data_IF_331984454047
#
_entry.id   IF_331984454047
#
_cell.length_a   1.000
_cell.length_b   1.000
_cell.length_c   1.000
_cell.angle_alpha   90.00
_cell.angle_beta   90.00
_cell.angle_gamma   90.00
#
_symmetry.space_group_name_H-M   'P 1'
#
loop_
_entity.id
_entity.type
_entity.pdbx_description
1 polymer ?
#
# COMPACT_ATOMS: atom_id res chain seq x y z
N UNK A 1 -11.09 -7.61 13.82
CA UNK A 1 -11.23 -7.63 12.42
C UNK A 1 -10.21 -8.06 12.05
N UNK A 2 -9.94 -9.00 11.19
CA UNK A 2 -8.39 -9.20 10.44
C UNK A 2 -9.42 -8.84 8.64
N UNK A 3 -8.29 -8.49 8.34
CA UNK A 3 -7.45 -8.34 6.93
C UNK A 3 -6.80 -9.17 6.06
N UNK A 4 -7.00 -9.55 4.69
CA UNK A 4 -6.18 -10.39 4.42
C UNK A 4 -5.90 -9.97 2.64
N UNK A 5 -4.53 -9.76 2.12
CA UNK A 5 -4.38 -9.25 1.07
C UNK A 5 -3.68 -10.47 0.17
N UNK A 6 -4.00 -10.63 -0.62
CA UNK A 6 -3.40 -12.01 -1.43
C UNK A 6 -2.58 -11.40 -2.87
N UNK A 7 -1.80 -12.32 -3.19
CA UNK A 7 -0.81 -12.05 -4.05
C UNK A 7 -1.65 -11.85 -4.83
N UNK A 8 -2.86 -12.90 -5.37
CA UNK A 8 -3.27 -12.68 -6.00
C UNK A 8 -4.92 -13.41 -5.95
N UNK A 9 -5.99 -12.43 -5.78
CA UNK A 9 -7.32 -12.53 -5.19
C UNK A 9 -7.56 -11.42 -4.58
N UNK A 10 -7.62 -10.44 -4.52
CA UNK A 10 -7.59 -8.90 -3.98
C UNK A 10 -7.85 -8.65 -2.15
N UNK A 11 -8.91 -7.90 -1.79
CA UNK A 11 -8.64 -8.09 -0.21
C UNK A 11 -10.09 -8.82 0.28
N UNK A 12 -9.64 -9.56 1.39
CA UNK A 12 -10.61 -10.54 2.30
C UNK A 12 -10.96 -9.72 3.89
N UNK A 13 -12.16 -9.53 4.27
CA UNK A 13 -12.29 -9.00 5.36
C UNK A 13 -12.70 -10.40 6.35
N UNK A 14 -12.55 -10.20 7.28
CA UNK A 14 -13.54 -11.09 8.65
C UNK A 14 -13.78 -10.07 10.09
N UNK A 15 -14.61 -10.41 10.45
CA UNK A 15 -15.21 -9.92 11.73
C UNK A 15 -15.43 -10.81 12.81
N UNK A 16 -15.08 -12.50 12.38
CA UNK A 16 -15.46 -13.08 12.94
C UNK A 16 -14.59 -14.40 13.62
N UNK A 17 -13.16 -13.46 13.72
CA UNK A 17 -12.23 -14.41 14.11
C UNK A 17 -11.79 -15.15 12.94
N UNK A 18 -12.23 -14.80 11.47
CA UNK A 18 -11.74 -16.04 10.55
C UNK A 18 -12.27 -17.45 10.13
N UNK A 19 -13.39 -17.10 11.00
CA UNK A 19 -14.01 -18.15 11.02
C UNK A 19 -14.93 -18.22 9.39
N UNK A 20 -15.73 -17.20 8.98
CA UNK A 20 -15.84 -16.78 7.57
C UNK A 20 -15.12 -15.29 7.01
N UNK A 21 -15.04 -15.45 5.37
CA UNK A 21 -14.72 -14.35 4.56
C UNK A 21 -15.06 -13.42 4.27
N UNK A 22 -15.48 -12.09 3.96
CA UNK A 22 -15.87 -11.66 2.66
C UNK A 22 -15.12 -10.63 1.80
N UNK A 23 -15.16 -11.17 0.17
CA UNK A 23 -14.32 -10.39 -0.63
C UNK A 23 -14.83 -8.83 -0.52
N UNK A 24 -13.57 -8.01 -0.35
CA UNK A 24 -14.10 -6.13 -0.28
C UNK A 24 -13.56 -5.71 -1.32
N UNK A 25 -13.14 -6.38 -2.30
CA UNK A 25 -12.02 -5.52 -2.97
C UNK A 25 -12.36 -6.05 -5.12
N UNK A 26 -13.29 -6.79 -5.06
CA UNK A 26 -13.25 -7.34 -6.66
C UNK A 26 -13.42 -6.24 -7.49
N UNK A 27 -13.71 -5.33 -7.32
CA UNK A 27 -13.88 -4.50 -8.56
C UNK A 27 -12.83 -3.93 -8.63
N UNK A 28 -11.33 -3.93 -8.49
CA UNK A 28 -10.66 -3.33 -8.38
C UNK A 28 -9.06 -4.30 -8.69
N UNK A 29 -7.52 -3.90 -8.87
CA UNK A 29 -6.59 -5.16 -9.40
C UNK A 29 -6.48 -6.38 -8.23
N UNK A 30 -6.43 -6.95 -8.55
CA UNK A 30 -6.71 -8.45 -7.73
C UNK A 30 -5.05 -8.49 -6.94
N UNK A 31 -3.81 -8.10 -7.18
CA UNK A 31 -3.06 -7.98 -6.93
C UNK A 31 -2.28 -7.40 -5.39
N UNK A 32 -2.15 -7.54 -4.36
CA UNK A 32 -2.15 -7.01 -3.32
C UNK A 32 -0.80 -7.14 -2.83
N UNK A 33 0.26 -6.14 -2.94
CA UNK A 33 1.93 -5.65 -2.48
C UNK A 33 1.46 -5.61 -1.39
N UNK A 34 0.56 -4.83 -0.21
CA UNK A 34 0.53 -4.17 0.97
C UNK A 34 -0.53 -3.57 1.29
N UNK A 35 -0.99 -4.03 2.98
CA UNK A 35 -2.55 -3.52 3.45
C UNK A 35 -1.98 -2.93 4.60
N UNK A 36 -2.29 -1.77 4.77
CA UNK A 36 -1.88 -0.90 6.06
C UNK A 36 -3.46 -0.67 6.60
N UNK A 37 -3.48 -0.55 8.04
CA UNK A 37 -4.92 -0.22 8.95
C UNK A 37 -4.28 0.66 9.76
N UNK A 38 -4.96 1.86 9.61
CA UNK A 38 -4.98 2.91 10.80
C UNK A 38 -5.07 2.66 12.10
N UNK A 39 -3.66 2.70 12.90
CA UNK A 39 -3.76 2.52 14.63
C UNK A 39 -4.72 2.73 15.18
N UNK A 40 -5.25 4.09 15.47
CA UNK A 40 -6.71 4.62 15.48
C UNK A 40 -7.88 4.20 15.44
N UNK A 41 -8.34 4.22 14.01
CA UNK A 41 -9.33 3.98 13.17
C UNK A 41 -9.27 3.03 12.21
N UNK A 42 -9.63 2.07 12.55
CA UNK A 42 -9.43 0.53 11.79
C UNK A 42 -10.47 1.02 10.94
N UNK A 43 -11.36 2.02 10.40
CA UNK A 43 -12.14 2.13 9.40
C UNK A 43 -11.28 2.45 8.24
N UNK A 44 -10.33 3.07 8.17
CA UNK A 44 -8.92 3.73 7.76
C UNK A 44 -8.37 2.56 7.05
N UNK A 45 -8.02 1.98 5.98
CA UNK A 45 -7.62 0.85 5.58
C UNK A 45 -6.89 1.09 3.93
N UNK A 46 -5.60 1.22 4.14
CA UNK A 46 -4.93 1.23 2.75
C UNK A 46 -4.51 0.31 2.03
N UNK A 47 -4.60 0.01 0.85
CA UNK A 47 -4.25 -1.39 -0.28
C UNK A 47 -3.12 -0.62 -1.12
N UNK A 48 -1.70 -1.55 -1.37
CA UNK A 48 -1.13 -0.91 -2.16
C UNK A 48 -1.36 -2.08 -3.16
N UNK A 49 -1.46 -1.92 -4.40
CA UNK A 49 -1.65 -2.97 -5.56
C UNK A 49 -0.44 -2.95 -6.34
N UNK A 50 -0.39 -4.68 -7.38
CA UNK A 50 0.73 -5.02 -7.31
C UNK A 50 1.08 -6.15 -6.11
N UNK A 51 2.46 -6.98 -6.96
CA UNK A 51 2.87 -8.03 -5.89
C UNK A 51 4.28 -7.72 -6.00
N UNK A 52 4.83 -7.41 -4.62
CA UNK A 52 6.14 -7.15 -4.14
C UNK A 52 7.10 -8.71 -4.16
N UNK A 53 6.42 -9.42 -4.17
CA UNK A 53 7.09 -10.87 -4.72
C UNK A 53 7.44 -11.18 -5.84
N UNK A 54 8.20 -10.88 -6.69
CA UNK A 54 8.98 -10.90 -8.19
C UNK A 54 8.81 -12.54 -8.54
N UNK A 55 7.83 -13.07 -8.88
CA UNK A 55 8.07 -13.86 -9.43
C UNK A 55 7.91 -14.00 -11.12
N UNK A 56 7.84 -15.17 -11.80
CA UNK A 56 8.07 -15.29 -13.33
C UNK A 56 6.26 -14.70 -14.21
N UNK A 57 4.84 -14.45 -13.80
CA UNK A 57 3.95 -14.24 -13.68
C UNK A 57 3.44 -13.06 -12.81
N UNK A 58 3.86 -12.03 -12.59
CA UNK A 58 3.24 -11.38 -11.58
C UNK A 58 2.21 -10.02 -13.01
N UNK A 59 1.06 -10.08 -12.19
CA UNK A 59 0.26 -8.94 -12.65
C UNK A 59 0.53 -7.51 -11.93
N UNK A 60 0.49 -6.56 -12.79
CA UNK A 60 0.41 -4.99 -12.30
C UNK A 60 -0.49 -4.93 -11.48
N UNK A 61 -0.30 -4.31 -10.27
CA UNK A 61 -1.22 -3.13 -9.98
C UNK A 61 -1.41 -1.65 -10.65
N UNK A 62 -2.18 -0.82 -10.04
CA UNK A 62 -2.22 0.49 -10.55
C UNK A 62 -2.03 1.23 -9.03
N UNK A 63 -1.30 1.17 -8.27
CA UNK A 63 -1.19 2.41 -7.14
C UNK A 63 -1.70 2.11 -6.36
N UNK A 64 -2.33 2.68 -5.33
CA UNK A 64 -2.99 2.94 -4.12
C UNK A 64 -4.70 2.80 -3.89
N UNK A 65 -5.16 2.34 -2.88
CA UNK A 65 -6.27 2.70 -2.72
C UNK A 65 -6.52 2.68 -1.11
N UNK A 66 -7.75 3.88 -0.83
CA UNK A 66 -8.11 4.36 0.05
C UNK A 66 -9.50 3.65 0.93
N UNK A 67 -9.78 3.35 1.88
CA UNK A 67 -11.24 3.01 1.97
C UNK A 67 -11.47 3.87 3.79
N UNK A 68 -12.34 4.48 4.30
CA UNK A 68 -12.72 5.48 5.56
C UNK A 68 -13.67 4.28 5.94
N UNK A 69 -14.10 3.54 5.46
CA UNK A 69 -15.41 2.66 6.29
C UNK A 69 -15.07 1.28 6.09
N UNK A 70 -14.17 0.95 5.86
CA UNK A 70 -13.80 -0.07 6.61
C UNK A 70 -13.65 -0.97 5.60
N UNK A 71 -13.45 -0.91 4.67
CA UNK A 71 -13.93 -1.44 3.02
C UNK A 71 -14.76 -1.75 2.43
N UNK A 72 -15.63 -1.22 2.37
CA UNK A 72 -17.06 -0.94 1.82
C UNK A 72 -17.15 -0.13 0.75
N UNK A 73 -16.13 1.13 0.70
CA UNK A 73 -16.13 1.73 -0.96
C UNK A 73 -14.60 1.86 -0.54
N UNK A 74 -14.02 2.15 -1.75
CA UNK A 74 -12.55 2.38 -2.07
C UNK A 74 -12.27 3.49 -2.86
N UNK A 75 -11.24 4.47 -2.74
CA UNK A 75 -11.02 5.02 -3.77
C UNK A 75 -9.94 5.47 -4.38
N UNK A 76 -9.52 5.34 -5.64
CA UNK A 76 -8.54 5.54 -5.84
C UNK A 76 -7.29 6.81 -5.42
N UNK A 77 -6.09 6.39 -4.97
CA UNK A 77 -4.93 7.62 -4.31
C UNK A 77 -4.15 8.14 -5.25
N UNK A 78 -3.89 7.59 -6.60
CA UNK A 78 -3.30 7.70 -7.70
C UNK A 78 -1.48 7.03 -7.20
N UNK A 79 -0.78 7.06 -7.62
CA UNK A 79 0.79 6.46 -8.32
C UNK A 79 0.65 5.45 -9.03
N UNK A 80 -0.38 5.48 -9.84
CA UNK A 80 -0.66 4.61 -10.78
C UNK A 80 0.58 3.97 -11.80
N UNK A 81 1.46 4.67 -12.07
CA UNK A 81 2.50 3.67 -13.03
C UNK A 81 4.04 3.15 -12.03
N UNK A 82 3.83 3.45 -10.46
CA UNK A 82 4.50 2.47 -9.46
C UNK A 82 4.58 1.12 -10.22
N UNK A 83 2.81 0.64 -10.47
CA UNK A 83 2.64 -0.91 -10.58
C UNK A 83 2.51 -1.77 -9.21
N UNK A 84 4.20 -1.87 -8.75
CA UNK A 84 4.30 -2.45 -7.69
C UNK A 84 4.62 -1.67 -6.19
N UNK A 85 3.69 -1.88 -5.61
CA UNK A 85 4.08 -1.62 -3.63
C UNK A 85 4.23 -2.24 -2.75
N UNK A 86 5.50 -2.14 -2.30
CA UNK A 86 6.07 -2.58 -1.37
C UNK A 86 5.66 -2.61 -0.22
N UNK A 87 5.77 -1.22 0.36
CA UNK A 87 4.86 -1.37 1.91
C UNK A 87 4.30 -0.09 2.29
N UNK A 88 2.95 0.13 2.52
CA UNK A 88 2.79 0.95 3.21
C UNK A 88 2.50 1.73 4.80
N UNK A 89 3.13 2.35 5.07
CA UNK A 89 3.22 2.74 6.30
C UNK A 89 2.50 4.39 6.80
N UNK A 90 1.52 3.73 8.07
CA UNK A 90 0.76 5.32 8.25
C UNK A 90 1.61 5.90 9.58
N UNK A 91 1.48 6.82 9.57
CA UNK A 91 2.38 7.44 11.00
C UNK A 91 1.03 7.21 11.82
N UNK A 92 1.65 7.04 13.32
CA UNK A 92 0.81 6.19 14.27
C UNK A 92 -0.30 7.11 15.48
N UNK A 93 -0.08 8.56 14.90
CA UNK A 93 -0.60 9.62 15.52
C UNK A 93 -1.32 10.35 14.47
N UNK A 94 -0.93 9.83 13.16
CA UNK A 94 -1.70 11.23 12.39
C UNK A 94 -2.10 10.07 10.59
N UNK A 95 -2.94 9.66 10.77
CA UNK A 95 -3.59 9.00 9.48
C UNK A 95 -3.34 9.99 8.53
N UNK A 96 -3.25 10.88 8.27
CA UNK A 96 -3.16 11.55 6.97
C UNK A 96 -1.99 11.63 6.38
N UNK A 97 -0.78 11.48 7.45
CA UNK A 97 0.95 11.31 6.70
C UNK A 97 1.20 9.76 6.72
N UNK A 98 1.23 9.06 5.42
CA UNK A 98 1.36 7.92 4.97
C UNK A 98 2.92 7.87 3.79
N UNK A 99 3.61 6.76 4.31
CA UNK A 99 4.77 6.74 3.33
C UNK A 99 4.57 5.17 2.39
N UNK A 100 5.21 5.65 1.28
CA UNK A 100 4.69 4.16 0.25
C UNK A 100 6.20 3.90 -0.13
N UNK A 101 6.57 2.71 0.30
CA UNK A 101 7.78 1.88 -1.08
C UNK A 101 7.31 1.30 -1.84
N UNK A 102 7.30 2.77 -3.17
CA UNK A 102 7.29 2.00 -4.63
C UNK A 102 8.48 0.97 -4.89
N UNK A 103 8.36 -0.45 -5.25
CA UNK A 103 8.94 -0.82 -6.14
C UNK A 103 9.12 -0.44 -7.75
N UNK A 104 8.45 0.25 -8.65
CA UNK A 104 8.21 0.74 -9.53
C UNK A 104 7.90 -0.71 -10.54
N UNK A 105 8.19 -0.59 -11.50
CA UNK A 105 7.97 -1.81 -12.48
C UNK A 105 9.06 -2.46 -12.61
N UNK A 106 8.50 -3.75 -12.45
CA UNK A 106 9.63 -5.06 -12.18
C UNK A 106 10.37 -5.34 -13.26
N UNK A 107 10.08 -4.83 -14.67
CA UNK A 107 11.06 -5.11 -15.69
C UNK A 107 11.37 -3.86 -16.11
N UNK A 108 12.98 -3.45 -16.23
CA UNK A 108 13.67 -2.25 -17.04
C UNK A 108 13.66 -1.35 -16.07
N UNK A 109 13.90 -0.21 -16.67
CA UNK A 109 14.22 1.26 -15.38
C UNK A 109 13.24 1.26 -16.16
N UNK A 110 12.54 2.58 -14.54
CA UNK A 110 11.45 3.48 -14.77
C UNK A 110 11.70 4.15 -13.91
N UNK A 111 10.90 6.05 -14.10
CA UNK A 111 11.38 6.87 -13.05
C UNK A 111 10.45 6.42 -11.51
N UNK A 112 9.37 5.40 -11.38
CA UNK A 112 8.42 5.63 -10.49
C UNK A 112 9.06 4.80 -9.11
N UNK A 113 10.28 4.47 -9.44
CA UNK A 113 10.59 3.88 -8.02
C UNK A 113 10.94 5.06 -6.69
N UNK A 114 10.79 4.37 -5.61
CA UNK A 114 11.25 5.70 -4.64
C UNK A 114 10.74 5.49 -3.61
N UNK A 115 10.43 6.33 -2.22
CA UNK A 115 9.47 6.20 -1.18
C UNK A 115 8.98 7.63 -1.43
N UNK A 116 7.46 7.46 -1.65
CA UNK A 116 6.63 8.71 -1.56
C UNK A 116 5.58 8.82 -0.41
N UNK A 117 5.71 10.16 -0.15
CA UNK A 117 4.91 10.73 1.07
C UNK A 117 3.82 11.22 1.07
N UNK A 118 2.51 11.00 1.34
CA UNK A 118 1.44 11.98 1.77
C UNK A 118 1.31 12.68 2.85
N UNK A 119 0.99 13.88 3.17
CA UNK A 119 0.31 14.51 5.05
C UNK A 119 -0.98 14.92 4.21
N UNK A 120 -1.42 14.58 3.45
CA UNK A 120 -3.01 15.02 3.17
C UNK A 120 -4.10 14.02 2.92
N UNK A 121 -3.44 12.45 3.51
CA UNK A 121 -4.53 12.01 3.33
C UNK A 121 -4.90 11.19 1.91
N UNK A 122 -3.35 11.41 1.19
CA UNK A 122 -3.45 10.69 -0.54
C UNK A 122 -4.17 11.56 -1.71
N UNK A 123 -4.26 12.76 -1.38
CA UNK A 123 -4.68 13.65 -2.48
C UNK A 123 -3.78 14.21 -2.82
N UNK A 124 -2.02 14.21 -2.28
CA UNK A 124 -1.25 14.72 -3.07
C UNK A 124 0.05 13.93 -2.72
N UNK A 125 1.04 13.33 -3.40
CA UNK A 125 2.46 12.85 -3.07
C UNK A 125 3.54 13.16 -3.58
N UNK A 126 4.23 12.97 -2.56
CA UNK A 126 6.12 13.90 -2.67
C UNK A 126 7.10 12.87 -2.98
N UNK A 127 7.63 12.61 -3.85
CA UNK A 127 8.69 11.42 -3.07
C UNK A 127 10.19 11.69 -2.64
N UNK A 128 10.22 11.36 -1.43
CA UNK A 128 10.75 11.68 -0.39
C UNK A 128 12.08 11.05 -0.51
N UNK A 129 12.33 9.88 -1.06
CA UNK A 129 13.60 9.07 -1.42
C UNK A 129 13.98 8.44 -2.85
N UNK A 130 14.64 8.84 -3.65
CA UNK A 130 14.92 8.73 -4.65
C UNK A 130 16.46 7.81 -4.85
N UNK A 131 16.63 7.10 -5.47
CA UNK A 131 18.39 6.77 -5.86
C UNK A 131 18.74 6.73 -7.46
N UNK A 132 18.38 5.92 -8.31
CA UNK A 132 17.98 5.87 -9.50
C UNK A 132 16.77 5.05 -10.27
N UNK A 133 16.39 5.01 -11.38
CA UNK A 133 15.05 4.33 -12.11
C UNK A 133 15.40 2.84 -12.36
N UNK A 134 16.60 2.39 -11.48
CA UNK A 134 16.73 0.72 -11.29
C UNK A 134 16.85 0.24 -9.74
N UNK A 135 16.67 1.24 -8.83
CA UNK A 135 16.77 0.98 -7.73
C UNK A 135 14.97 0.89 -7.30
N UNK A 136 14.28 -0.26 -6.12
CA UNK A 136 13.17 0.03 -6.11
C UNK A 136 13.21 -0.40 -4.47
N UNK A 137 12.08 -0.20 -3.95
CA UNK A 137 11.84 -0.13 -2.53
C UNK A 137 10.36 -1.24 -1.55
N UNK A 138 10.99 -2.12 -0.91
CA UNK A 138 10.16 -2.94 -0.30
C UNK A 138 9.56 -2.98 1.04
N UNK A 139 10.08 -2.33 1.59
CA UNK A 139 10.05 -2.02 2.85
C UNK A 139 10.15 -0.76 3.35
N UNK A 140 9.19 -0.86 4.49
CA UNK A 140 9.40 0.66 5.49
C UNK A 140 9.40 0.01 6.72
N UNK A 141 9.96 0.32 7.71
CA UNK A 141 10.11 0.28 8.98
C UNK A 141 10.14 1.79 10.04
N UNK A 142 8.98 2.50 10.30
CA UNK A 142 8.80 3.80 11.03
C UNK A 142 9.33 2.91 12.56
N UNK A 143 10.31 4.15 13.20
CA UNK A 143 10.58 3.50 15.04
C UNK A 143 9.49 3.99 15.64
N UNK A 144 9.02 2.79 16.61
CA UNK A 144 7.96 3.17 17.33
C UNK A 144 7.88 3.97 18.41
N UNK A 145 9.29 4.47 18.98
CA UNK A 145 9.71 5.44 20.03
C UNK A 145 9.46 7.00 18.92
N UNK A 146 10.12 6.90 17.87
CA UNK A 146 10.07 7.84 17.10
C UNK A 146 9.77 8.25 15.75
N UNK A 147 8.42 8.32 15.40
CA UNK A 147 7.57 8.41 14.12
C UNK A 147 8.45 8.91 13.18
N UNK A 148 9.56 10.02 13.25
CA UNK A 148 10.13 11.04 12.45
C UNK A 148 11.43 9.88 11.66
N UNK A 149 11.73 9.14 12.30
CA UNK A 149 12.68 8.13 11.96
C UNK A 149 12.24 6.78 10.95
N UNK A 150 12.21 6.83 9.88
CA UNK A 150 11.85 5.99 8.86
C UNK A 150 13.22 5.23 8.11
N UNK A 151 13.31 3.96 7.88
CA UNK A 151 13.94 2.83 7.62
C UNK A 151 13.52 2.15 6.27
N UNK A 152 14.23 2.47 5.43
CA UNK A 152 13.61 1.77 4.05
C UNK A 152 14.53 0.92 3.41
#
# INVERSE_FOLDING_TARGET
>A
TIYAGMASGGVWKTTNAGTTWEPIFDDHPATVGDLAVARWNHDVVWVGTGERNSLRSNSWGDGLYKSTDGGRNWSHMGLTETREIGRIAIHPTDSSVVYVAALGHLWGPNPERGVYKTTDGGESWERVLFVDDTTGFVDLKMDPSNPDVLYA
#
